data_IF_010614482344
#
_entry.id   IF_010614482344
#
_cell.length_a   1.000
_cell.length_b   1.000
_cell.length_c   1.000
_cell.angle_alpha   90.00
_cell.angle_beta   90.00
_cell.angle_gamma   90.00
#
_symmetry.space_group_name_H-M   'P 1'
#
loop_
_entity.id
_entity.type
_entity.pdbx_description
1 polymer ?
#
# COMPACT_ATOMS: atom_id res chain seq x y z
N UNK A 1 -1.55 -7.63 -12.15
CA UNK A 1 -1.74 -8.52 -11.00
C UNK A 1 -3.40 -9.07 -11.07
N UNK A 2 -3.31 -10.61 -11.32
CA UNK A 2 -4.71 -11.10 -11.11
C UNK A 2 -5.19 -11.07 -10.00
N UNK A 3 -6.17 -10.58 -9.75
CA UNK A 3 -7.33 -10.81 -8.38
C UNK A 3 -7.44 -12.08 -7.83
N UNK A 4 -7.00 -13.17 -7.20
CA UNK A 4 -7.09 -14.61 -6.65
C UNK A 4 -6.86 -14.92 -5.25
N UNK A 5 -7.14 -16.27 -5.33
CA UNK A 5 -6.67 -16.68 -3.89
C UNK A 5 -5.30 -17.01 -3.30
N UNK A 6 -4.54 -17.26 -4.47
CA UNK A 6 -3.08 -16.70 -4.32
C UNK A 6 -2.59 -15.52 -3.72
N UNK A 7 -3.17 -14.96 -3.62
CA UNK A 7 -2.70 -13.67 -3.38
C UNK A 7 -2.07 -13.61 -1.97
N UNK A 8 -2.79 -14.80 -1.37
CA UNK A 8 -2.15 -14.80 0.38
C UNK A 8 -0.92 -15.10 0.32
N UNK A 9 -0.18 -16.05 -1.02
CA UNK A 9 1.14 -16.39 -0.60
C UNK A 9 2.10 -15.44 -2.03
N UNK A 10 1.25 -14.20 -3.10
CA UNK A 10 1.84 -13.81 -3.26
C UNK A 10 2.80 -12.30 -2.88
N UNK A 11 3.58 -12.17 -1.95
CA UNK A 11 4.28 -11.15 -1.37
C UNK A 11 4.94 -10.39 -2.46
N UNK A 12 5.43 -10.76 -3.45
CA UNK A 12 6.16 -10.32 -4.28
C UNK A 12 5.73 -9.35 -5.41
N UNK A 13 4.87 -10.36 -6.12
CA UNK A 13 3.90 -9.59 -6.71
C UNK A 13 2.57 -8.01 -6.10
N UNK A 14 2.42 -8.23 -4.33
CA UNK A 14 1.57 -6.94 -3.94
C UNK A 14 3.11 -6.22 -3.22
N UNK A 15 3.99 -6.64 -2.87
CA UNK A 15 5.28 -5.71 -2.85
C UNK A 15 5.58 -4.65 -4.04
N UNK A 16 5.19 -5.34 -5.40
CA UNK A 16 5.53 -4.66 -6.87
C UNK A 16 4.54 -3.75 -7.07
N UNK A 17 3.03 -4.09 -6.93
CA UNK A 17 2.28 -3.59 -7.27
C UNK A 17 2.05 -2.07 -6.13
N UNK A 18 2.16 -2.56 -5.16
CA UNK A 18 1.89 -0.90 -3.98
C UNK A 18 3.44 -0.42 -4.57
N UNK A 19 4.04 -0.59 -4.23
CA UNK A 19 5.82 -0.10 -4.71
C UNK A 19 5.41 0.70 -6.33
N UNK A 20 5.24 0.60 -7.32
CA UNK A 20 4.64 1.12 -8.49
C UNK A 20 3.64 2.11 -8.23
N UNK A 21 2.31 1.37 -7.48
CA UNK A 21 1.63 2.87 -7.08
C UNK A 21 1.49 3.93 -5.95
N UNK A 22 3.13 3.27 -5.12
CA UNK A 22 3.74 4.70 -4.34
C UNK A 22 4.39 5.23 -4.76
N UNK A 23 5.58 4.97 -6.34
CA UNK A 23 5.87 5.70 -7.06
C UNK A 23 5.17 6.75 -7.72
N UNK A 24 3.90 6.12 -8.46
CA UNK A 24 3.49 7.37 -8.59
C UNK A 24 2.39 7.80 -8.32
N UNK A 25 2.31 7.98 -7.00
CA UNK A 25 1.45 8.88 -5.85
C UNK A 25 2.87 10.08 -5.80
N UNK A 26 3.97 9.32 -5.13
CA UNK A 26 4.96 10.40 -5.09
C UNK A 26 5.58 11.39 -6.23
N UNK A 27 5.70 11.06 -7.42
CA UNK A 27 5.44 11.75 -8.53
C UNK A 27 4.39 12.52 -9.14
N UNK A 28 3.14 12.13 -8.65
CA UNK A 28 2.02 13.02 -8.87
C UNK A 28 1.88 14.18 -7.61
N UNK A 29 2.11 13.98 -6.36
CA UNK A 29 2.83 14.61 -5.12
C UNK A 29 3.67 15.72 -5.38
N UNK A 30 4.48 15.15 -6.16
CA UNK A 30 5.91 16.25 -6.89
C UNK A 30 5.89 17.55 -7.63
N UNK A 31 4.72 17.63 -8.30
CA UNK A 31 3.93 17.99 -9.15
C UNK A 31 3.08 19.18 -8.44
N UNK A 32 2.62 19.13 -6.99
CA UNK A 32 1.35 19.78 -6.60
C UNK A 32 2.21 20.76 -5.30
N UNK A 33 3.18 19.28 -4.61
CA UNK A 33 4.08 20.26 -3.22
C UNK A 33 5.22 21.11 -3.72
N UNK A 34 5.61 21.98 -3.56
CA UNK A 34 7.19 22.44 -3.51
C UNK A 34 7.92 21.20 -2.22
N UNK A 35 9.39 20.77 -2.43
CA UNK A 35 10.21 19.79 -1.96
C UNK A 35 10.50 20.63 -0.64
N UNK A 36 10.09 22.02 -0.57
CA UNK A 36 9.92 22.32 1.38
C UNK A 36 8.80 21.77 2.16
N UNK A 37 7.80 21.53 1.36
CA UNK A 37 6.30 21.01 1.91
C UNK A 37 6.36 19.14 2.13
N UNK A 38 7.91 19.03 3.20
CA UNK A 38 8.02 17.43 2.99
C UNK A 38 6.54 16.63 4.25
N UNK A 39 6.57 17.40 5.18
CA UNK A 39 5.81 17.25 5.87
C UNK A 39 4.13 16.88 5.33
N UNK A 40 4.00 17.68 4.53
CA UNK A 40 2.65 17.89 4.28
C UNK A 40 2.87 16.72 2.77
N UNK A 41 4.18 16.10 2.20
CA UNK A 41 3.80 15.25 1.19
C UNK A 41 3.79 13.85 1.54
N UNK A 42 4.35 13.96 2.80
CA UNK A 42 4.54 12.17 3.87
C UNK A 42 3.15 12.49 4.42
N UNK A 43 2.41 13.49 4.54
CA UNK A 43 1.10 13.05 4.79
C UNK A 43 -0.30 12.77 3.88
N UNK A 44 0.53 13.17 2.68
CA UNK A 44 -0.59 13.03 1.64
C UNK A 44 0.10 11.81 0.71
N UNK A 45 1.08 11.48 0.98
CA UNK A 45 1.22 10.26 0.17
C UNK A 45 0.79 8.99 1.53
N UNK A 46 0.58 8.89 2.47
CA UNK A 46 0.34 7.60 3.50
C UNK A 46 -1.47 7.61 3.48
N UNK A 47 -1.98 8.82 3.32
CA UNK A 47 -3.48 8.71 2.80
C UNK A 47 -3.56 8.05 1.44
N UNK A 48 -2.98 8.38 0.55
CA UNK A 48 -3.72 7.68 -0.68
C UNK A 48 -2.55 6.33 -0.89
N UNK A 49 -1.53 6.19 -0.22
CA UNK A 49 -1.23 4.55 -0.27
C UNK A 49 -2.64 4.07 0.71
N UNK A 50 -2.65 4.27 2.04
CA UNK A 50 -3.97 3.47 2.68
C UNK A 50 -5.27 3.60 2.11
N UNK A 51 -5.73 4.65 0.97
CA UNK A 51 -6.82 4.38 -0.16
C UNK A 51 -6.46 3.28 -1.08
N UNK A 52 -5.26 3.22 -1.32
CA UNK A 52 -4.78 2.34 -2.51
C UNK A 52 -5.22 0.77 -1.65
N UNK A 53 -4.56 0.84 -0.29
CA UNK A 53 -5.07 -0.83 0.49
C UNK A 53 -6.69 -0.90 0.42
N UNK A 54 -7.36 -0.08 0.35
CA UNK A 54 -8.89 0.07 0.80
C UNK A 54 -9.37 -0.39 -0.37
N UNK A 55 -9.30 0.06 -1.41
CA UNK A 55 -9.26 -0.54 -2.96
C UNK A 55 -9.46 -1.32 -3.23
N UNK A 56 -7.99 -2.18 -3.17
CA UNK A 56 -7.87 -3.59 -3.41
C UNK A 56 -8.64 -4.46 -1.82
N UNK A 57 -8.68 -4.28 -1.19
CA UNK A 57 -9.53 -4.89 0.15
C UNK A 57 -10.61 -5.27 -0.66
N UNK A 58 -11.70 -3.81 -1.10
CA UNK A 58 -12.99 -3.95 -1.73
C UNK A 58 -12.88 -4.83 -2.50
N UNK A 59 -11.80 -5.04 -3.83
CA UNK A 59 -11.77 -6.00 -4.78
C UNK A 59 -11.91 -7.25 -4.43
N UNK A 60 -11.18 -7.34 -3.60
CA UNK A 60 -10.57 -9.00 -3.09
C UNK A 60 -12.18 -9.54 -2.02
N UNK A 61 -12.71 -8.40 -1.70
CA UNK A 61 -13.91 -8.86 -1.13
C UNK A 61 -15.37 -9.26 -1.59
N UNK A 62 -15.03 -8.32 -2.79
CA UNK A 62 -16.06 -8.53 -3.92
C UNK A 62 -15.80 -10.08 -4.94
N UNK A 63 -14.64 -10.24 -5.13
CA UNK A 63 -13.86 -11.24 -5.86
C UNK A 63 -14.09 -12.77 -4.95
N UNK A 64 -14.18 -12.09 -3.77
CA UNK A 64 -13.90 -13.58 -2.76
C UNK A 64 -16.01 -13.67 -2.44
N UNK A 65 -16.45 -13.50 -2.83
CA UNK A 65 -17.93 -13.07 -2.41
C UNK A 65 -18.24 -13.97 -3.78
N UNK A 66 -18.33 -13.69 -5.27
CA UNK A 66 -18.68 -14.58 -6.52
C UNK A 66 -18.05 -15.41 -6.56
N UNK A 67 -16.44 -15.77 -5.99
CA UNK A 67 -16.17 -16.86 -5.94
C UNK A 67 -16.09 -18.39 -4.89
N UNK A 68 -16.82 -17.73 -4.03
CA UNK A 68 -17.27 -18.44 -2.75
C UNK A 68 -15.93 -18.66 -1.65
N UNK A 69 -15.33 -17.93 -1.26
CA UNK A 69 -13.94 -18.12 -0.46
C UNK A 69 -14.51 -18.32 0.76
N UNK A 70 -13.87 -19.19 1.70
CA UNK A 70 -13.51 -19.23 2.98
C UNK A 70 -13.11 -17.99 3.61
N UNK A 71 -13.81 -17.56 5.13
CA UNK A 71 -13.55 -16.80 5.50
C UNK A 71 -11.72 -16.62 6.23
N UNK A 72 -11.80 -17.87 5.82
CA UNK A 72 -9.99 -17.88 6.70
C UNK A 72 -9.25 -17.76 5.00
N UNK A 73 -9.39 -18.43 4.12
CA UNK A 73 -8.57 -17.83 2.43
C UNK A 73 -8.86 -16.16 2.60
N UNK A 74 -9.50 -15.53 2.99
CA UNK A 74 -10.50 -14.48 2.62
C UNK A 74 -9.18 -13.07 3.82
N UNK A 75 -9.64 -13.87 5.31
CA UNK A 75 -8.42 -13.29 6.29
C UNK A 75 -7.11 -13.60 5.89
N UNK A 76 -6.59 -14.46 5.23
CA UNK A 76 -4.74 -14.97 4.75
C UNK A 76 -4.58 -13.67 3.66
N UNK A 77 -5.53 -13.35 2.79
CA UNK A 77 -5.29 -11.95 1.31
C UNK A 77 -4.95 -11.12 2.31
N UNK A 78 -6.16 -10.25 3.31
CA UNK A 78 -6.09 -9.62 4.06
C UNK A 78 -4.72 -8.97 4.75
N UNK A 79 -4.64 -10.02 5.11
CA UNK A 79 -3.19 -10.03 6.19
C UNK A 79 -1.99 -9.56 4.96
N UNK A 80 -1.89 -10.50 3.97
CA UNK A 80 -0.93 -10.65 2.87
C UNK A 80 -0.65 -8.73 2.62
N UNK A 81 -2.00 -8.90 2.13
CA UNK A 81 -2.38 -7.37 1.61
C UNK A 81 -1.97 -6.39 2.56
N UNK A 82 -2.13 -6.35 3.98
CA UNK A 82 -2.08 -5.14 4.65
C UNK A 82 -0.42 -5.06 5.34
N UNK A 83 0.00 -6.47 5.68
CA UNK A 83 1.23 -6.60 5.57
C UNK A 83 2.32 -5.82 4.42
N UNK A 84 1.99 -6.20 3.36
CA UNK A 84 3.02 -5.45 1.92
C UNK A 84 2.38 -4.16 1.74
N UNK A 85 1.40 -3.67 2.22
CA UNK A 85 1.26 -2.30 2.37
C UNK A 85 1.77 -1.36 3.20
N UNK A 86 1.86 -1.81 4.51
CA UNK A 86 2.51 -1.27 5.37
C UNK A 86 4.11 -1.03 5.53
N UNK A 87 5.04 -2.41 4.18
CA UNK A 87 6.37 -1.91 4.48
C UNK A 87 6.69 -1.26 2.80
N UNK A 88 5.62 -0.94 1.98
CA UNK A 88 5.90 -0.23 1.08
C UNK A 88 5.42 1.48 1.53
N UNK A 89 4.67 1.53 2.26
CA UNK A 89 4.38 2.76 3.31
C UNK A 89 5.69 3.42 4.25
N UNK A 90 6.22 2.22 4.93
CA UNK A 90 7.52 2.31 5.52
C UNK A 90 8.73 3.24 4.46
N UNK A 91 9.09 2.30 3.52
CA UNK A 91 9.56 2.88 2.05
C UNK A 91 9.29 4.16 1.25
N UNK A 92 8.33 3.97 1.17
CA UNK A 92 8.27 5.42 0.67
C UNK A 92 8.11 6.71 1.37
N UNK A 93 7.68 6.42 2.89
CA UNK A 93 7.52 7.70 3.41
C UNK A 93 9.16 7.76 3.69
N UNK A 94 9.87 7.04 4.08
CA UNK A 94 11.56 7.30 4.26
C UNK A 94 12.03 7.61 3.16
N UNK A 95 11.47 7.85 1.76
CA UNK A 95 12.09 8.04 0.55
C UNK A 95 12.08 9.69 0.36
N UNK A 96 10.52 10.11 1.00
CA UNK A 96 9.88 11.47 1.05
C UNK A 96 10.49 12.43 2.27
N UNK A 97 10.53 11.73 3.60
CA UNK A 97 11.25 12.66 4.79
C UNK A 97 12.36 11.13 5.24
N UNK A 98 13.57 11.24 4.92
CA UNK A 98 14.10 10.10 5.95
C UNK A 98 14.04 10.41 7.25
N UNK A 99 14.07 9.16 7.76
CA UNK A 99 13.85 9.03 9.12
C UNK A 99 15.35 8.93 9.56
N UNK A 100 15.35 10.57 10.52
CA UNK A 100 17.10 11.05 11.31
C UNK A 100 16.31 9.13 12.52
N UNK A 101 17.32 8.62 12.63
CA UNK A 101 17.31 7.38 13.87
C UNK A 101 16.93 7.90 15.26
N UNK A 102 16.52 9.11 15.47
CA UNK A 102 15.57 9.68 17.01
C UNK A 102 14.33 9.70 16.46
N UNK A 103 13.35 9.81 15.24
CA UNK A 103 12.08 9.97 15.06
C UNK A 103 11.18 8.52 15.72
N UNK A 104 11.83 7.69 16.18
CA UNK A 104 11.61 6.40 16.79
C UNK A 104 11.07 6.54 17.88
N UNK A 105 11.85 7.59 18.99
CA UNK A 105 11.55 7.28 20.51
C UNK A 105 10.23 8.07 21.02
#
# INVERSE_FOLDING_TARGET
MDIDINLRNNKAGLLAYFRNRANEIVSELALQYSAADYKKRASALNKAIIQSKENLLLIVEETARAQHWTNNDILECVLMITYTNDVVMLESRNAVWEYDYMAFS
#
